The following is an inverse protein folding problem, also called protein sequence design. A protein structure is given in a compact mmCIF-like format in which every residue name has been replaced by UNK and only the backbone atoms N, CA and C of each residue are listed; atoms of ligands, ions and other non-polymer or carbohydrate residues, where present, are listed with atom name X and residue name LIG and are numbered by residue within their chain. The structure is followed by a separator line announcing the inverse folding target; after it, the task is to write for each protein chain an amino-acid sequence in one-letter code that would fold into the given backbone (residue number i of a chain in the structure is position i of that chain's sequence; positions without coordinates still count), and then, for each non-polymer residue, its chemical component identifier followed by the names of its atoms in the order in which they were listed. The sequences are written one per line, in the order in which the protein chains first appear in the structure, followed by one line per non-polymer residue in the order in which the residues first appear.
data_IF_366123112088
#
_entry.id   IF_366123112088
#
_cell.length_a   1.000
_cell.length_b   1.000
_cell.length_c   1.000
_cell.angle_alpha   90.00
_cell.angle_beta   90.00
_cell.angle_gamma   90.00
#
_symmetry.space_group_name_H-M   'P 1'
#
loop_
_entity.id
_entity.type
_entity.pdbx_description
1 polymer ?
#
# COMPACT_ATOMS: atom_id res chain seq x y z
N UNK A 1 -7.44 1.66 15.89
CA UNK A 1 -6.64 2.00 15.00
C UNK A 1 -5.57 1.08 14.80
N UNK A 2 -5.40 0.80 13.44
CA UNK A 2 -3.67 0.29 13.24
C UNK A 2 -3.20 1.36 11.95
N UNK A 3 -1.73 1.28 12.31
CA UNK A 3 -0.89 2.16 11.14
C UNK A 3 -0.10 1.12 10.67
N UNK A 4 0.04 1.59 9.54
CA UNK A 4 0.85 0.97 8.40
C UNK A 4 1.30 1.78 7.44
N UNK A 5 2.56 1.37 6.72
CA UNK A 5 3.13 1.38 5.16
C UNK A 5 3.10 1.08 4.26
N UNK A 6 2.99 1.92 3.14
CA UNK A 6 2.97 1.40 1.44
C UNK A 6 4.41 1.92 1.46
N UNK A 7 5.20 1.65 0.08
CA UNK A 7 6.37 1.98 -0.70
C UNK A 7 5.65 2.01 -2.42
N UNK A 8 5.73 3.06 -2.95
CA UNK A 8 5.66 3.63 -4.26
C UNK A 8 6.81 3.35 -4.72
N UNK A 9 7.59 2.36 -5.18
CA UNK A 9 9.11 1.90 -5.97
C UNK A 9 9.08 2.08 -7.73
N UNK A 10 8.99 3.11 -7.83
CA UNK A 10 9.26 3.60 -9.55
C UNK A 10 10.07 3.49 -10.34
N UNK A 11 10.43 2.70 -11.06
CA UNK A 11 11.83 2.83 -11.94
C UNK A 11 12.18 2.35 -13.35
N UNK A 12 12.05 3.23 -14.36
CA UNK A 12 12.58 3.22 -15.43
C UNK A 12 10.69 2.75 -16.23
N UNK A 13 9.75 3.51 -15.82
CA UNK A 13 8.67 3.41 -16.27
C UNK A 13 7.58 2.19 -15.43
N UNK A 14 8.26 1.28 -14.58
CA UNK A 14 8.30 0.27 -14.18
C UNK A 14 7.66 0.40 -12.31
N UNK A 15 6.33 -0.07 -11.96
CA UNK A 15 6.27 -0.07 -10.55
C UNK A 15 6.50 -1.73 -9.91
N UNK A 16 7.25 -1.62 -8.79
CA UNK A 16 6.98 -2.90 -7.94
C UNK A 16 5.84 -3.05 -7.19
N UNK A 17 5.41 -4.17 -7.33
CA UNK A 17 3.71 -4.34 -6.49
C UNK A 17 3.69 -6.13 -6.56
N UNK A 18 2.86 -6.13 -5.53
CA UNK A 18 3.05 -7.49 -4.51
C UNK A 18 1.55 -8.02 -5.47
N UNK A 19 1.80 -9.51 -6.05
CA UNK A 19 0.55 -10.13 -6.22
C UNK A 19 0.32 -11.22 -4.96
N UNK A 20 -0.56 -10.96 -4.40
CA UNK A 20 -1.42 -11.66 -3.30
C UNK A 20 -1.52 -13.23 -3.69
N UNK A 21 -0.91 -13.94 -2.67
CA UNK A 21 -0.97 -15.41 -2.96
C UNK A 21 -3.20 -15.88 -2.55
N UNK A 22 -3.16 -16.44 -3.79
CA UNK A 22 -4.72 -16.77 -3.38
C UNK A 22 -5.05 -17.79 -2.28
N UNK A 23 -5.81 -17.36 -1.35
CA UNK A 23 -6.11 -18.00 0.13
C UNK A 23 -7.45 -17.80 0.07
N UNK A 24 -7.85 -19.42 0.31
CA UNK A 24 -9.47 -19.34 0.71
C UNK A 24 -10.26 -18.15 1.73
N UNK A 25 -11.03 -17.80 1.66
CA UNK A 25 -11.66 -16.56 1.97
C UNK A 25 -10.99 -15.11 2.82
N UNK A 26 -9.86 -15.24 1.72
CA UNK A 26 -9.05 -13.70 1.90
C UNK A 26 -9.51 -12.86 0.57
N UNK A 27 -10.34 -11.58 0.69
CA UNK A 27 -10.98 -11.04 -0.15
C UNK A 27 -10.10 -10.36 -0.80
N UNK A 28 -8.54 -10.05 -0.56
CA UNK A 28 -7.79 -9.57 -1.28
C UNK A 28 -6.98 -10.62 -2.34
N UNK A 29 -7.19 -11.77 -2.07
CA UNK A 29 -6.39 -13.18 -2.66
C UNK A 29 -6.37 -12.96 -4.28
N UNK A 30 -5.14 -12.74 -5.19
CA UNK A 30 -4.95 -12.94 -6.16
C UNK A 30 -4.76 -11.39 -6.74
N UNK A 31 -5.04 -10.20 -6.03
CA UNK A 31 -5.29 -8.77 -6.14
C UNK A 31 -3.38 -8.46 -5.55
N UNK A 32 -3.11 -7.39 -6.90
CA UNK A 32 -2.45 -6.32 -6.88
C UNK A 32 -1.68 -5.22 -5.61
N UNK A 33 -1.10 -5.17 -5.15
CA UNK A 33 -1.11 -4.02 -3.81
C UNK A 33 0.58 -3.84 -4.03
N UNK A 34 0.82 -2.21 -3.51
CA UNK A 34 1.93 -2.11 -3.29
C UNK A 34 2.31 -2.59 -2.30
N UNK A 35 4.09 -2.97 -1.80
CA UNK A 35 4.28 -3.62 -0.95
C UNK A 35 4.23 -2.68 0.39
N UNK A 36 3.84 -3.55 1.34
CA UNK A 36 3.61 -2.57 3.23
C UNK A 36 3.37 -2.99 4.06
N UNK A 37 3.09 -2.79 4.67
CA UNK A 37 2.44 -3.64 5.95
C UNK A 37 2.23 -2.80 7.36
N UNK A 38 2.27 -3.42 8.89
CA UNK A 38 2.18 -2.74 10.06
C UNK A 38 3.39 -2.40 10.42
N UNK A 39 3.09 -1.17 10.68
CA UNK A 39 4.35 -0.12 11.61
C UNK A 39 4.08 -0.93 12.85
N UNK A 40 5.76 -1.16 13.35
CA UNK A 40 5.87 -1.74 15.30
C UNK A 40 5.48 -0.06 15.80
N UNK A 41 5.58 -0.99 16.96
CA UNK A 41 5.00 0.12 17.79
C UNK A 41 6.08 1.83 17.99
N UNK A 42 7.47 1.20 17.50
CA UNK A 42 8.41 1.92 17.91
C UNK A 42 8.45 3.13 16.49
N UNK A 43 8.43 2.27 15.58
CA UNK A 43 7.93 3.10 14.19
C UNK A 43 7.17 3.98 14.26
N UNK A 44 5.75 4.07 14.63
CA UNK A 44 4.80 4.86 14.91
C UNK A 44 5.51 6.51 15.37
N UNK A 45 6.12 6.55 16.04
CA UNK A 45 6.61 7.99 17.31
C UNK A 45 7.32 8.92 16.53
N UNK A 46 7.85 8.98 14.93
CA UNK A 46 8.39 9.75 14.42
C UNK A 46 8.23 9.43 12.87
N UNK A 47 8.61 10.09 12.27
CA UNK A 47 8.82 10.49 10.83
C UNK A 47 9.67 9.54 10.01
N UNK A 48 10.98 9.48 10.95
CA UNK A 48 12.39 8.50 11.02
C UNK A 48 11.63 7.35 10.95
N UNK A 49 11.42 6.41 12.08
CA UNK A 49 10.52 5.82 12.09
C UNK A 49 9.65 5.00 11.53
N UNK A 50 8.51 5.43 10.57
CA UNK A 50 8.07 5.67 9.56
C UNK A 50 8.60 5.22 8.54
N UNK A 51 9.56 5.78 7.96
CA UNK A 51 10.36 5.57 6.46
C UNK A 51 11.17 4.56 6.89
N UNK A 52 11.61 3.81 8.07
CA UNK A 52 12.30 2.86 8.45
C UNK A 52 11.58 1.57 8.69
N UNK A 53 10.33 1.56 8.93
CA UNK A 53 9.35 0.71 8.58
C UNK A 53 8.60 0.41 7.32
N UNK A 54 8.45 1.44 6.13
CA UNK A 54 8.47 1.39 4.71
C UNK A 54 9.65 0.42 4.16
N UNK A 55 10.97 0.94 4.62
CA UNK A 55 12.02 0.04 4.10
C UNK A 55 11.95 -1.37 4.15
N UNK A 56 12.04 -1.36 6.03
CA UNK A 56 11.65 -2.73 6.73
C UNK A 56 10.45 -3.82 5.95
N UNK A 57 9.80 -3.03 5.36
CA UNK A 57 8.24 -4.12 5.18
C UNK A 57 8.99 -4.39 3.54
N UNK A 58 9.10 -3.84 2.80
CA UNK A 58 9.45 -3.58 1.52
C UNK A 58 10.97 -4.29 1.48
N UNK A 59 11.56 -4.91 2.14
CA UNK A 59 12.59 -5.40 1.89
C UNK A 59 11.83 -6.63 2.25
N UNK A 60 11.61 -6.73 3.18
CA UNK A 60 11.03 -8.37 4.33
C UNK A 60 10.46 -8.94 2.95
N UNK A 61 9.23 -8.28 2.45
CA UNK A 61 8.22 -8.56 0.71
C UNK A 61 9.09 -9.05 -0.19
N UNK A 62 9.79 -7.99 -0.34
CA UNK A 62 10.54 -7.90 -2.14
C UNK A 62 11.93 -8.58 -2.17
N UNK A 63 12.58 -8.03 -0.97
CA UNK A 63 14.22 -8.03 -0.93
C UNK A 63 14.64 -6.95 -1.41
N UNK A 64 14.18 -6.38 -1.71
CA UNK A 64 14.85 -4.83 -1.97
C UNK A 64 14.51 -3.28 -1.44
N UNK A 65 15.94 -3.28 -1.05
CA UNK A 65 15.72 -2.15 0.22
C UNK A 65 15.58 -0.50 -0.50
N UNK A 66 14.63 0.18 -0.32
CA UNK A 66 14.35 1.46 -0.77
C UNK A 66 15.89 2.38 -0.35
N UNK A 67 16.05 2.94 -1.38
CA UNK A 67 16.85 4.05 -1.33
C UNK A 67 16.40 5.81 -1.31
N UNK A 68 16.64 6.11 -0.26
CA UNK A 68 16.44 7.77 0.12
C UNK A 68 14.91 8.09 0.18
N UNK A 69 14.11 6.94 0.34
CA UNK A 69 12.30 7.33 0.15
C UNK A 69 11.65 8.58 0.43
N UNK A 70 11.17 9.38 0.11
CA UNK A 70 10.50 10.54 0.32
C UNK A 70 8.87 9.96 0.80
N UNK A 71 8.39 11.01 1.77
CA UNK A 71 7.00 10.69 1.83
C UNK A 71 6.29 11.41 1.06
N UNK A 72 4.95 10.84 0.25
CA UNK A 72 3.91 11.08 -0.69
C UNK A 72 2.66 11.35 -0.16
N UNK A 73 2.17 10.51 0.87
CA UNK A 73 1.01 10.66 1.68
C UNK A 73 0.65 9.87 2.97
N UNK A 74 -0.61 10.60 3.13
CA UNK A 74 -0.97 9.96 4.31
C UNK A 74 -2.45 9.49 3.84
N UNK A 75 -2.97 8.47 4.42
CA UNK A 75 -4.30 8.01 3.86
C UNK A 75 -5.03 7.19 5.27
N UNK A 76 -6.29 7.67 5.45
CA UNK A 76 -6.88 7.15 6.22
C UNK A 76 -8.11 6.06 5.65
N UNK A 77 -7.67 4.76 5.83
CA UNK A 77 -8.46 4.01 5.70
C UNK A 77 -9.96 3.45 6.61
N UNK A 78 -11.03 4.50 6.20
CA UNK A 78 -12.21 3.98 7.33
C UNK A 78 -13.16 2.52 6.81
N UNK A 79 -12.68 1.73 7.31
CA UNK A 79 -13.18 0.40 7.41
C UNK A 79 -14.45 -0.23 8.45
N UNK A 80 -14.96 0.64 9.30
CA UNK A 80 -15.44 0.23 10.47
C UNK A 80 -16.40 -0.89 9.99
N UNK A 81 -17.13 0.12 8.75
CA UNK A 81 -18.33 -0.75 8.09
C UNK A 81 -17.93 -1.82 7.41
N UNK A 82 -16.83 -2.04 7.33
CA UNK A 82 -16.63 -3.53 5.82
C UNK A 82 -17.10 -4.84 7.02
N UNK A 83 -18.02 -5.22 6.13
CA UNK A 83 -18.10 -6.67 6.76
C UNK A 83 -17.96 -7.79 5.41
N UNK A 84 -17.21 -8.45 6.15
CA UNK A 84 -16.36 -10.03 5.08
C UNK A 84 -16.71 -10.68 6.67
N UNK A 85 -17.29 -12.04 6.14
CA UNK A 85 -16.86 -13.13 7.02
C UNK A 85 -16.11 -13.19 7.58
N UNK A 86 -14.68 -13.52 7.37
CA UNK A 86 -13.77 -13.38 7.80
C UNK A 86 -12.95 -12.45 8.48
N UNK A 87 -13.64 -10.55 8.22
CA UNK A 87 -13.21 -9.98 9.15
C UNK A 87 -13.96 -9.60 10.49
N UNK A 88 -13.51 -10.41 11.48
CA UNK A 88 -14.11 -10.18 12.77
C UNK A 88 -14.24 -9.01 12.99
N UNK A 89 -13.24 -8.06 13.12
CA UNK A 89 -12.82 -6.85 13.54
C UNK A 89 -12.64 -5.70 12.82
N UNK A 90 -13.54 -5.30 11.96
CA UNK A 90 -13.00 -4.40 11.12
C UNK A 90 -12.16 -3.34 11.72
N UNK A 91 -11.59 -2.71 11.32
CA UNK A 91 -10.63 -1.78 11.73
C UNK A 91 -9.91 -0.12 10.87
N UNK A 92 -10.34 0.98 11.28
CA UNK A 92 -9.47 2.04 10.64
C UNK A 92 -8.07 1.53 10.54
N UNK A 93 -7.61 2.38 9.04
CA UNK A 93 -5.83 1.73 9.12
C UNK A 93 -5.36 3.76 8.51
N UNK A 94 -4.67 3.65 9.42
CA UNK A 94 -3.34 4.95 8.93
C UNK A 94 -2.44 4.47 7.95
N UNK A 95 -2.63 4.76 6.85
CA UNK A 95 -1.41 4.56 6.48
C UNK A 95 -0.20 5.56 5.53
N UNK A 96 0.73 5.35 5.91
CA UNK A 96 1.62 5.97 5.64
C UNK A 96 2.94 5.79 4.13
N UNK A 97 2.55 6.83 2.88
CA UNK A 97 2.89 6.15 1.59
C UNK A 97 4.61 7.24 1.69
N UNK A 98 5.41 6.26 1.26
CA UNK A 98 6.75 6.75 0.91
C UNK A 98 7.22 6.43 -0.51
N UNK A 99 7.62 7.35 -1.23
CA UNK A 99 8.04 6.76 -2.83
C UNK A 99 9.96 6.81 -3.08
N UNK A 100 9.93 6.00 -3.70
CA UNK A 100 11.45 5.66 -3.82
C UNK A 100 11.91 5.64 -5.43
N UNK A 101 13.00 6.45 -5.93
CA UNK A 101 12.95 5.84 -7.58
C UNK A 101 14.48 4.88 -7.49
N UNK A 102 14.86 4.60 -6.27
CA UNK A 102 16.13 3.91 -6.47
C UNK A 102 16.05 2.57 -5.77
N UNK A 103 16.79 1.64 -5.68
CA UNK A 103 17.08 0.33 -4.94
C UNK A 103 18.18 -0.49 -4.96
N UNK A 104 18.23 -1.17 -3.83
CA UNK A 104 19.31 -2.34 -3.91
C UNK A 104 19.50 -3.37 -3.26
N UNK A 105 19.30 -4.92 -3.54
CA UNK A 105 19.23 -5.72 -3.10
C UNK A 105 18.80 -6.76 -4.48
N UNK A 106 18.28 -7.92 -4.20
CA UNK A 106 17.88 -8.87 -5.16
C UNK A 106 16.44 -9.29 -5.43
N UNK A 107 15.79 -9.14 -5.86
CA UNK A 107 14.08 -8.92 -5.72
C UNK A 107 13.64 -11.22 -5.64
N UNK A 108 12.79 -11.15 -4.31
CA UNK A 108 12.86 -12.26 -4.36
C UNK A 108 11.51 -13.27 -5.36
N UNK A 109 12.05 -14.32 -5.34
CA UNK A 109 11.14 -14.99 -6.27
C UNK A 109 9.66 -15.35 -5.17
N UNK A 110 9.23 -14.77 -4.24
CA UNK A 110 8.04 -15.02 -3.54
C UNK A 110 8.77 -14.71 -1.84
N UNK A 111 7.36 -14.14 -1.21
CA UNK A 111 7.35 -13.75 -0.26
C UNK A 111 6.17 -14.93 0.38
N UNK A 112 5.84 -14.53 2.22
CA UNK A 112 4.73 -15.18 2.59
C UNK A 112 3.68 -14.26 2.30
N UNK A 113 3.62 -12.92 1.66
CA UNK A 113 2.33 -12.09 1.46
C UNK A 113 2.03 -12.45 0.02
N UNK A 114 3.05 -13.16 -0.98
CA UNK A 114 2.65 -13.47 -2.04
C UNK A 114 3.80 -12.91 -2.98
N UNK A 115 3.85 -12.63 -4.30
CA UNK A 115 4.85 -12.80 -5.52
C UNK A 115 4.95 -11.58 -5.94
N UNK A 116 6.32 -10.57 -5.40
CA UNK A 116 6.81 -9.32 -5.97
C UNK A 116 7.17 -9.84 -7.25
N UNK A 117 6.68 -8.49 -8.03
CA UNK A 117 7.03 -8.64 -9.37
C UNK A 117 6.87 -6.59 -10.12
N UNK A 118 7.93 -6.46 -11.16
CA UNK A 118 8.09 -5.12 -11.40
C UNK A 118 6.63 -5.05 -12.72
N UNK A 119 5.79 -4.16 -12.44
CA UNK A 119 4.40 -4.11 -13.26
C UNK A 119 5.08 -2.85 -14.18
N UNK A 120 4.42 -2.84 -15.47
CA UNK A 120 5.13 -1.58 -16.45
C UNK A 120 3.52 -0.41 -15.54
N UNK A 121 4.14 0.86 -15.48
CA UNK A 121 3.03 1.97 -14.50
C UNK A 121 1.86 1.94 -15.81
N UNK A 122 1.78 2.02 -17.53
CA UNK A 122 0.44 1.95 -17.96
C UNK A 122 -0.20 0.47 -17.90
N UNK A 123 -0.42 -0.88 -17.31
CA UNK A 123 -0.76 -1.79 -17.20
C UNK A 123 -1.70 -1.42 -15.65
N UNK A 124 -1.45 -0.84 -14.88
CA UNK A 124 -1.21 -0.75 -13.26
C UNK A 124 -3.11 -0.90 -13.09
N UNK A 125 -3.61 0.35 -14.24
CA UNK A 125 -4.76 0.38 -13.88
C UNK A 125 -6.16 -0.69 -14.75
N UNK A 126 -5.26 -1.96 -15.72
CA UNK A 126 -6.13 -2.86 -15.56
C UNK A 126 -6.02 -4.30 -14.91
N UNK A 127 -5.28 -3.92 -13.82
CA UNK A 127 -4.54 -5.34 -12.62
C UNK A 127 -5.97 -5.29 -11.90
N UNK A 128 -6.30 -6.80 -11.60
CA UNK A 128 -7.22 -6.82 -10.28
C UNK A 128 -6.58 -6.03 -8.98
N UNK A 129 -7.20 -4.80 -8.57
CA UNK A 129 -6.98 -4.54 -7.42
C UNK A 129 -8.55 -4.41 -6.29
N UNK A 130 -7.97 -4.35 -5.48
CA UNK A 130 -8.60 -3.30 -4.34
C UNK A 130 -9.05 -1.93 -4.73
N UNK A 131 -10.23 -1.71 -4.93
CA UNK A 131 -10.79 -0.53 -4.93
C UNK A 131 -9.97 0.51 -4.24
N UNK A 132 -10.13 0.50 -3.30
CA UNK A 132 -9.07 1.29 -2.27
C UNK A 132 -7.84 1.46 -2.60
N UNK A 133 -7.21 0.72 -2.77
CA UNK A 133 -5.42 0.53 -3.13
C UNK A 133 -5.95 1.03 -5.31
N UNK A 134 -6.85 1.00 -6.04
CA UNK A 134 -7.14 1.53 -7.01
C UNK A 134 -6.57 3.33 -6.90
N UNK A 135 -7.78 3.46 -6.19
CA UNK A 135 -8.18 4.98 -5.89
C UNK A 135 -6.37 5.90 -5.28
N UNK A 136 -6.13 4.82 -4.36
CA UNK A 136 -4.71 5.65 -3.68
C UNK A 136 -3.52 5.68 -4.87
N UNK A 137 -3.59 4.47 -5.66
CA UNK A 137 -2.63 4.79 -6.78
C UNK A 137 -3.23 5.78 -7.83
N UNK A 138 -4.06 5.81 -8.37
CA UNK A 138 -4.99 7.35 -9.33
C UNK A 138 -4.02 8.75 -8.41
N UNK A 139 -3.82 8.61 -6.68
CA UNK A 139 -3.71 10.32 -6.30
C UNK A 139 -2.30 9.68 -6.47
N UNK A 140 -1.12 8.91 -6.56
CA UNK A 140 0.05 8.68 -6.69
C UNK A 140 0.85 9.19 -8.45
N UNK A 141 0.07 9.29 -8.61
CA UNK A 141 0.19 9.53 -10.41
C UNK A 141 0.54 11.59 -10.41
N UNK A 142 -0.12 12.30 -9.21
CA UNK A 142 -0.07 13.50 -8.60
C UNK A 142 0.59 13.56 -8.70
N UNK A 143 2.31 14.56 -8.54
CA UNK A 143 3.77 14.37 -7.96
C UNK A 143 3.61 15.24 -6.76
N UNK A 144 2.38 15.73 -6.48
CA UNK A 144 2.27 16.61 -5.20
C UNK A 144 2.55 15.42 -3.70
N UNK A 145 2.84 15.85 -2.84
CA UNK A 145 2.42 15.24 -1.28
C UNK A 145 0.49 15.02 -1.05
N UNK A 146 -0.12 14.20 -0.32
CA UNK A 146 -1.40 14.18 -0.23
C UNK A 146 -2.17 13.69 1.34
N UNK A 147 -3.05 14.21 1.44
CA UNK A 147 -3.70 13.74 2.78
C UNK A 147 -5.07 12.84 1.92
N UNK A 148 -5.14 11.78 2.40
CA UNK A 148 -6.55 10.88 1.73
C UNK A 148 -7.54 10.11 2.86
N UNK A 149 -8.45 10.25 2.32
CA UNK A 149 -9.86 9.22 2.92
C UNK A 149 -10.41 7.96 2.18
N UNK A 150 -9.74 7.12 2.05
CA UNK A 150 -10.67 5.96 1.60
C UNK A 150 -11.78 5.23 2.45
N UNK A 151 -13.01 5.64 2.31
CA UNK A 151 -14.03 4.99 2.69
C UNK A 151 -14.72 3.92 2.06
N UNK A 152 -14.92 2.41 3.11
CA UNK A 152 -15.51 1.62 2.51
C UNK A 152 -16.87 1.68 3.55
N UNK A 153 -17.58 1.18 2.89
CA UNK A 153 -18.92 0.75 3.14
C UNK A 153 -19.77 -0.69 2.89
N UNK A 154 -19.77 -1.43 3.62
CA UNK A 154 -19.54 -2.93 3.47
C UNK A 154 -18.43 -3.24 2.31
N UNK A 155 -18.63 -4.22 1.01
CA UNK A 155 -17.17 -4.22 0.82
C UNK A 155 -17.07 -3.48 -0.27
N UNK A 156 -17.77 -2.32 -0.46
CA UNK A 156 -17.85 -1.37 -1.50
C UNK A 156 -17.09 -0.13 -1.16
N UNK A 157 -16.60 0.45 -2.24
CA UNK A 157 -15.83 1.94 -2.03
C UNK A 157 -17.24 3.17 -2.06
N UNK A 158 -17.22 3.80 -0.77
CA UNK A 158 -18.02 4.57 -0.72
C UNK A 158 -17.12 6.23 -1.66
N UNK A 159 -17.78 6.27 -2.52
CA UNK A 159 -17.11 7.32 -3.21
C UNK A 159 -17.57 8.73 -2.57
N UNK A 160 -18.54 9.05 -2.11
CA UNK A 160 -19.21 10.17 -0.77
C UNK A 160 -18.16 10.46 0.03
N UNK A 161 -17.64 9.44 0.61
CA UNK A 161 -16.93 9.80 1.73
C UNK A 161 -15.11 9.24 2.05
N UNK A 162 -14.89 9.57 -0.12
CA UNK A 162 -13.74 8.66 -0.09
C UNK A 162 -13.14 10.95 -0.77
N UNK A 163 -11.85 11.26 -0.24
CA UNK A 163 -11.32 12.33 -0.89
C UNK A 163 -10.25 12.31 -0.78
N UNK A 164 -9.54 13.42 -1.15
CA UNK A 164 -7.69 13.57 -1.83
C UNK A 164 -7.94 15.43 -1.29
N UNK A 165 -6.96 15.73 -0.47
CA UNK A 165 -6.22 17.16 -0.55
C UNK A 165 -4.73 16.87 -1.04
N UNK A 166 -4.59 17.79 -1.79
CA UNK A 166 -3.24 18.15 -2.53
C UNK A 166 -2.41 18.68 -1.33
N UNK A 167 -1.17 18.61 -1.03
CA UNK A 167 -0.40 19.98 -0.11
C UNK A 167 0.33 20.40 -1.45
#
# INVERSE_FOLDING_TARGET
MKYGTMSYLSVDGKVLMIQKIKRENDPNSGYYTLPGGKLKPYERKSTQGRLEGAIRETKEETGLRLINPVFRGIILFHNRERTFDNWKNPQDYLVYIFEAKKYTGILKSSSDEGIPLWIDETEISNLPQNHGDKKMYEWLKDSRNFKGIIKHRGNILDESGTSVRYL
#
